data_IF_857941637827
#
_entry.id   IF_857941637827
#
_cell.length_a   1.000
_cell.length_b   1.000
_cell.length_c   1.000
_cell.angle_alpha   90.00
_cell.angle_beta   90.00
_cell.angle_gamma   90.00
#
_symmetry.space_group_name_H-M   'P 1'
#
loop_
_entity.id
_entity.type
_entity.pdbx_description
1 polymer ?
#
# COMPACT_ATOMS: atom_id res chain seq x y z
N UNK A 1 -58.60 -29.25 -26.46
CA UNK A 1 -58.13 -27.79 -26.47
C UNK A 1 -56.83 -27.52 -26.63
N UNK A 2 -56.88 -26.24 -27.32
CA UNK A 2 -55.68 -25.70 -28.37
C UNK A 2 -55.29 -24.73 -27.15
N UNK A 3 -53.86 -24.58 -27.27
CA UNK A 3 -53.48 -24.11 -26.78
C UNK A 3 -51.53 -24.03 -26.57
N UNK A 4 -50.73 -24.00 -27.69
CA UNK A 4 -49.61 -23.72 -27.84
C UNK A 4 -49.50 -22.20 -27.87
N UNK A 5 -48.07 -22.19 -26.92
CA UNK A 5 -47.25 -20.83 -27.04
C UNK A 5 -46.11 -21.00 -26.44
N UNK A 6 -44.88 -21.62 -26.97
CA UNK A 6 -43.87 -20.95 -26.79
C UNK A 6 -43.44 -19.93 -26.91
N UNK A 7 -42.44 -19.02 -26.85
CA UNK A 7 -41.62 -17.98 -26.86
C UNK A 7 -41.96 -16.68 -26.10
N UNK A 8 -41.20 -16.45 -25.23
CA UNK A 8 -40.76 -15.57 -24.58
C UNK A 8 -39.46 -15.40 -23.69
N UNK A 9 -38.25 -15.63 -24.02
CA UNK A 9 -37.29 -15.29 -24.72
C UNK A 9 -36.83 -13.69 -24.17
N UNK A 10 -35.38 -13.74 -23.97
CA UNK A 10 -34.74 -12.56 -23.44
C UNK A 10 -35.46 -11.47 -22.51
N UNK A 11 -34.46 -11.25 -21.48
CA UNK A 11 -33.82 -9.98 -20.63
C UNK A 11 -33.63 -9.96 -19.57
N UNK A 12 -32.96 -11.00 -18.80
CA UNK A 12 -33.23 -11.15 -17.08
C UNK A 12 -31.63 -11.44 -16.57
N UNK A 13 -30.76 -11.32 -17.36
CA UNK A 13 -29.30 -12.30 -17.26
C UNK A 13 -27.86 -10.88 -17.86
N UNK A 14 -28.57 -9.61 -17.36
CA UNK A 14 -27.33 -8.77 -17.84
C UNK A 14 -27.41 -7.18 -17.05
N UNK A 15 -27.86 -7.28 -15.80
CA UNK A 15 -27.66 -6.17 -14.71
C UNK A 15 -27.07 -6.42 -13.50
N UNK A 16 -26.06 -7.35 -13.15
CA UNK A 16 -25.71 -7.37 -12.03
C UNK A 16 -24.49 -7.14 -11.86
N UNK A 17 -23.51 -6.29 -12.56
CA UNK A 17 -21.93 -6.36 -13.13
C UNK A 17 -21.49 -4.90 -13.08
N UNK A 18 -22.02 -4.20 -12.42
CA UNK A 18 -21.83 -2.55 -12.15
C UNK A 18 -21.75 -2.58 -10.53
N UNK A 19 -20.93 -1.96 -10.34
CA UNK A 19 -21.04 -1.30 -8.66
C UNK A 19 -20.33 -2.69 -8.23
N UNK A 20 -19.72 -3.32 -8.25
CA UNK A 20 -18.13 -3.82 -7.64
C UNK A 20 -17.16 -2.89 -7.81
N UNK A 21 -16.98 -1.37 -7.72
CA UNK A 21 -16.07 -0.44 -7.65
C UNK A 21 -15.12 -0.67 -6.63
N UNK A 22 -14.23 -1.67 -6.60
CA UNK A 22 -13.25 -1.93 -5.83
C UNK A 22 -12.33 -0.64 -6.07
N UNK A 23 -12.70 0.15 -5.21
CA UNK A 23 -11.82 1.26 -4.67
C UNK A 23 -10.58 0.55 -4.30
N UNK A 24 -9.68 0.09 -5.16
CA UNK A 24 -8.38 -0.37 -5.03
C UNK A 24 -7.67 1.01 -4.33
N UNK A 25 -7.61 0.65 -2.65
CA UNK A 25 -6.60 1.05 -2.13
C UNK A 25 -5.08 1.14 -2.48
N UNK A 26 -4.62 0.92 -3.65
CA UNK A 26 -3.05 0.01 -4.16
C UNK A 26 -1.91 1.32 -4.21
N UNK A 27 -0.79 0.70 -4.00
CA UNK A 27 -0.22 1.92 -4.45
C UNK A 27 -0.04 2.55 -5.40
N UNK A 28 -1.00 2.02 -6.82
CA UNK A 28 -1.06 3.07 -7.82
C UNK A 28 -1.97 4.12 -7.33
N UNK A 29 -2.77 4.17 -6.15
CA UNK A 29 -3.83 4.73 -6.12
C UNK A 29 -3.52 5.93 -5.25
N UNK A 30 -2.30 6.03 -4.37
CA UNK A 30 -1.76 6.58 -4.10
C UNK A 30 -1.09 7.51 -4.74
N UNK A 31 -1.28 9.02 -4.38
CA UNK A 31 -0.72 10.11 -5.02
C UNK A 31 0.10 10.66 -5.94
N UNK A 32 1.13 9.43 -6.86
CA UNK A 32 1.50 10.14 -7.63
C UNK A 32 1.94 10.04 -9.46
N UNK A 33 0.86 9.85 -9.32
CA UNK A 33 0.06 9.79 -10.92
C UNK A 33 0.41 11.28 -11.67
N UNK A 34 0.15 12.59 -10.71
CA UNK A 34 0.71 13.92 -10.88
C UNK A 34 2.17 14.40 -10.86
N UNK A 35 2.94 13.46 -10.91
CA UNK A 35 4.44 13.63 -11.05
C UNK A 35 5.26 14.65 -9.59
N UNK A 36 5.89 15.33 -9.78
CA UNK A 36 6.72 16.48 -8.97
C UNK A 36 5.74 17.09 -7.68
N UNK A 37 4.57 16.67 -7.62
CA UNK A 37 3.66 16.81 -6.52
C UNK A 37 3.90 16.61 -5.31
N UNK A 38 4.35 15.31 -5.06
CA UNK A 38 4.22 14.16 -4.63
C UNK A 38 5.60 13.34 -4.19
N UNK A 39 6.16 13.03 -2.93
CA UNK A 39 6.95 12.23 -2.48
C UNK A 39 7.02 10.84 -3.48
N UNK A 40 8.35 10.24 -3.18
CA UNK A 40 8.37 8.78 -3.28
C UNK A 40 9.49 8.14 -2.61
N UNK A 41 9.52 7.41 -1.91
CA UNK A 41 10.39 6.89 -0.58
C UNK A 41 10.35 5.22 -0.77
N UNK A 42 11.67 4.77 -0.99
CA UNK A 42 12.01 3.65 -1.14
C UNK A 42 12.90 3.65 0.27
N UNK A 43 12.63 2.41 1.19
CA UNK A 43 12.35 1.99 2.55
C UNK A 43 13.88 0.81 2.46
N UNK A 44 14.85 0.50 3.34
CA UNK A 44 15.29 -0.18 3.11
C UNK A 44 15.25 -1.13 4.86
N UNK A 45 14.62 -2.04 4.93
CA UNK A 45 14.42 -2.68 6.43
C UNK A 45 15.24 -3.86 6.71
N UNK A 46 16.87 -3.81 5.99
CA UNK A 46 17.95 -4.75 6.22
C UNK A 46 18.75 -4.69 6.17
N UNK A 47 20.47 -4.83 6.53
CA UNK A 47 21.28 -4.40 6.37
C UNK A 47 21.88 -4.83 5.16
N UNK A 48 23.27 -4.38 4.88
CA UNK A 48 23.83 -4.78 3.70
C UNK A 48 23.22 -3.86 2.49
N UNK A 49 24.19 -4.78 1.40
CA UNK A 49 23.61 -4.50 -0.04
C UNK A 49 22.45 -4.11 -0.68
N UNK A 50 21.48 -3.45 -1.12
CA UNK A 50 20.37 -3.40 -1.55
C UNK A 50 19.78 -4.59 -2.41
N UNK A 51 19.31 -5.89 -2.61
CA UNK A 51 18.74 -6.98 -3.16
C UNK A 51 18.07 -6.26 -4.49
N UNK A 52 17.69 -7.95 -5.39
CA UNK A 52 17.28 -7.49 -6.67
C UNK A 52 15.54 -7.18 -5.40
N UNK A 53 14.73 -6.45 -6.72
CA UNK A 53 13.25 -6.65 -6.20
C UNK A 53 12.50 -7.80 -6.26
N UNK A 54 12.99 -9.10 -6.89
CA UNK A 54 12.50 -10.29 -7.00
C UNK A 54 12.88 -10.75 -5.83
N UNK A 55 13.83 -10.63 -4.84
CA UNK A 55 14.54 -11.88 -3.89
C UNK A 55 13.78 -10.90 -2.42
N UNK A 56 13.33 -10.06 -2.21
CA UNK A 56 12.83 -8.80 -0.95
C UNK A 56 10.98 -9.15 -1.18
N UNK A 57 10.50 -8.75 -0.09
CA UNK A 57 8.89 -8.46 -0.20
C UNK A 57 8.99 -6.98 -0.38
N UNK A 58 7.80 -6.48 -0.56
CA UNK A 58 7.71 -4.90 -0.04
C UNK A 58 6.13 -4.82 0.21
N UNK A 59 6.11 -3.95 1.45
CA UNK A 59 5.33 -3.55 2.43
C UNK A 59 4.83 -1.83 1.21
N UNK A 60 3.68 -1.75 1.01
CA UNK A 60 3.28 -0.42 0.80
C UNK A 60 1.86 -0.61 1.83
N UNK A 61 1.54 1.34 1.80
CA UNK A 61 0.52 1.58 2.39
C UNK A 61 -0.22 2.47 1.46
N UNK A 62 -1.57 2.61 1.47
CA UNK A 62 -2.92 3.80 1.25
C UNK A 62 -2.63 4.81 1.41
N UNK A 63 -1.37 5.36 2.20
CA UNK A 63 -1.18 6.64 2.67
C UNK A 63 -1.81 7.13 4.12
N UNK A 64 -2.77 6.25 4.60
CA UNK A 64 -3.53 6.28 5.84
C UNK A 64 -2.71 6.16 6.99
N UNK A 65 -1.48 5.29 6.75
CA UNK A 65 -0.72 4.32 7.81
C UNK A 65 0.64 5.01 7.85
N UNK A 66 1.12 5.52 8.20
CA UNK A 66 2.40 5.45 8.69
C UNK A 66 3.18 4.30 9.23
N UNK A 67 4.58 3.35 8.62
CA UNK A 67 5.11 2.69 9.73
C UNK A 67 6.24 3.17 10.30
N UNK A 68 6.40 3.12 11.37
CA UNK A 68 7.30 4.02 12.53
C UNK A 68 8.87 2.85 12.73
N UNK A 69 8.39 1.98 12.83
CA UNK A 69 9.41 0.87 12.98
C UNK A 69 9.23 -0.20 12.27
N UNK A 70 10.38 -1.53 12.25
CA UNK A 70 10.42 -2.83 11.98
C UNK A 70 11.28 -3.35 13.03
N UNK A 71 10.92 -4.74 13.30
CA UNK A 71 11.89 -5.62 14.12
C UNK A 71 11.81 -4.69 15.42
N UNK A 72 11.16 -3.73 15.72
CA UNK A 72 12.24 -2.71 17.24
C UNK A 72 12.80 -1.80 16.85
N UNK A 73 13.23 -1.58 15.24
CA UNK A 73 13.96 -0.39 15.02
C UNK A 73 13.11 0.61 14.35
N UNK A 74 13.49 1.90 14.57
CA UNK A 74 12.70 3.11 13.96
C UNK A 74 12.95 3.03 12.87
N UNK A 75 12.19 3.24 11.96
CA UNK A 75 12.30 3.78 10.46
C UNK A 75 13.39 5.02 9.91
N UNK A 76 13.36 5.60 10.93
CA UNK A 76 14.05 6.82 10.85
C UNK A 76 16.05 6.47 10.71
N UNK A 77 16.06 5.39 11.45
CA UNK A 77 17.72 4.98 11.13
C UNK A 77 17.68 3.79 10.06
N UNK A 78 16.92 3.50 9.30
CA UNK A 78 16.78 2.43 8.25
C UNK A 78 17.19 3.62 6.68
N UNK A 79 17.85 2.59 5.92
CA UNK A 79 18.40 3.52 4.88
C UNK A 79 17.72 3.77 4.12
N UNK A 80 17.10 4.92 3.74
CA UNK A 80 16.04 5.99 3.18
C UNK A 80 16.30 6.11 1.72
N UNK A 81 15.61 5.98 0.43
CA UNK A 81 16.06 7.05 -0.66
C UNK A 81 14.86 7.48 -1.15
N UNK A 82 14.94 8.94 -1.24
CA UNK A 82 13.65 9.76 -1.40
C UNK A 82 13.82 10.37 -2.69
N UNK A 83 12.78 10.45 -3.78
CA UNK A 83 12.57 11.59 -4.52
C UNK A 83 11.45 13.07 -3.95
N UNK A 84 12.09 13.92 -3.78
CA UNK A 84 11.40 15.03 -3.36
C UNK A 84 9.84 15.37 -4.13
N UNK A 85 8.91 15.67 -3.86
CA UNK A 85 7.83 16.52 -4.70
C UNK A 85 7.55 17.63 -3.67
N UNK A 86 6.74 18.20 -3.93
CA UNK A 86 5.90 19.57 -3.19
C UNK A 86 5.10 19.35 -2.00
N UNK A 87 4.36 18.28 -1.74
CA UNK A 87 4.01 17.24 -0.59
C UNK A 87 4.76 15.69 -0.41
N UNK A 88 5.39 15.88 0.93
CA UNK A 88 6.00 14.97 1.36
C UNK A 88 5.30 13.68 1.45
N UNK A 89 3.82 13.72 1.16
CA UNK A 89 3.12 12.38 1.12
C UNK A 89 3.44 11.66 -0.47
N UNK A 90 2.76 10.81 -0.75
CA UNK A 90 2.91 10.16 -1.94
C UNK A 90 3.32 8.80 -1.51
N UNK A 91 3.97 7.69 -2.46
CA UNK A 91 4.28 6.19 -3.06
C UNK A 91 5.51 6.22 -1.52
N UNK A 92 5.38 5.14 -0.69
CA UNK A 92 6.19 4.18 0.31
C UNK A 92 6.22 2.64 -0.53
N UNK A 93 7.63 2.76 0.02
CA UNK A 93 7.89 1.08 -0.31
C UNK A 93 8.89 1.21 0.60
N UNK A 94 8.91 -0.03 1.32
CA UNK A 94 9.72 -0.38 2.55
C UNK A 94 9.70 -2.04 1.85
N UNK A 95 10.87 -2.05 1.76
CA UNK A 95 11.69 -3.63 1.18
C UNK A 95 12.36 -4.55 2.17
N UNK A 96 11.87 -5.42 2.48
CA UNK A 96 12.20 -6.42 3.85
C UNK A 96 12.85 -7.85 2.89
N UNK A 97 13.26 -8.54 3.57
CA UNK A 97 13.80 -9.80 3.62
C UNK A 97 12.89 -10.89 3.55
N UNK A 98 12.71 -11.53 2.86
CA UNK A 98 12.09 -12.92 3.49
C UNK A 98 11.58 -13.02 4.94
N UNK A 99 10.73 -13.53 5.34
CA UNK A 99 10.78 -13.86 6.86
C UNK A 99 9.63 -13.72 7.60
N UNK A 100 9.24 -13.60 8.93
CA UNK A 100 8.55 -12.70 9.78
C UNK A 100 8.89 -11.77 10.29
N UNK A 101 8.13 -10.29 10.26
CA UNK A 101 8.56 -8.84 10.50
C UNK A 101 7.76 -8.68 11.45
N UNK A 102 7.93 -7.91 12.45
CA UNK A 102 6.66 -7.30 13.12
C UNK A 102 7.16 -5.42 12.99
N UNK A 103 5.70 -4.75 12.76
CA UNK A 103 5.71 -3.43 12.29
C UNK A 103 5.40 -2.66 13.37
N UNK A 104 5.80 -1.76 13.68
CA UNK A 104 5.03 -0.39 14.68
C UNK A 104 4.82 0.58 13.44
N UNK A 105 3.11 0.66 13.81
CA UNK A 105 2.82 1.70 12.59
C UNK A 105 2.04 2.62 13.57
N UNK A 106 1.37 3.86 13.08
CA UNK A 106 0.16 5.12 13.81
C UNK A 106 -0.23 5.45 12.20
N UNK A 107 -1.30 5.69 12.56
CA UNK A 107 -2.79 6.45 11.47
C UNK A 107 -3.12 7.07 11.56
N UNK A 108 -3.17 7.87 10.01
CA UNK A 108 -3.63 8.73 10.65
C UNK A 108 -5.90 9.07 9.91
N UNK A 109 -5.91 10.17 10.82
CA UNK A 109 -7.65 10.53 10.97
C UNK A 109 -7.44 11.48 9.57
N UNK A 110 -8.38 11.07 8.14
CA UNK A 110 -8.15 12.39 7.33
C UNK A 110 -9.85 12.05 7.28
N UNK A 111 -10.23 12.40 7.93
CA UNK A 111 -12.31 13.23 7.98
C UNK A 111 -12.49 14.09 6.96
N UNK A 112 -11.23 14.27 6.19
CA UNK A 112 -11.83 15.15 5.00
C UNK A 112 -11.78 16.98 5.39
N UNK A 113 -11.08 17.33 6.78
CA UNK A 113 -11.24 18.66 7.20
C UNK A 113 -9.55 19.19 7.33
N UNK A 114 -8.80 20.27 7.28
CA UNK A 114 -7.73 20.90 7.57
C UNK A 114 -6.64 20.18 7.95
N UNK A 115 -7.18 19.73 9.24
CA UNK A 115 -6.15 19.15 10.46
C UNK A 115 -5.96 17.67 10.36
N UNK A 116 -4.55 17.31 10.12
CA UNK A 116 -4.08 15.51 10.06
C UNK A 116 -4.24 15.27 11.61
N UNK A 117 -5.17 14.49 11.99
CA UNK A 117 -4.59 13.96 13.66
C UNK A 117 -4.04 12.09 13.27
N UNK A 118 -3.52 12.21 14.22
CA UNK A 118 -2.03 11.04 14.15
C UNK A 118 -2.91 10.71 15.81
N UNK A 119 -2.16 8.88 15.22
CA UNK A 119 -2.41 8.65 17.35
C UNK A 119 -1.42 8.41 17.59
N UNK A 120 -1.72 8.90 18.64
CA UNK A 120 -0.89 8.86 19.93
C UNK A 120 0.10 7.70 20.66
N UNK A 121 -0.46 6.61 20.09
CA UNK A 121 0.18 5.45 20.07
C UNK A 121 0.43 4.51 18.91
N UNK A 122 1.00 3.38 19.10
CA UNK A 122 1.43 2.64 17.81
C UNK A 122 0.24 1.08 17.93
N UNK A 123 0.09 0.60 16.68
CA UNK A 123 -0.21 -0.84 17.02
C UNK A 123 0.85 -1.71 16.07
N UNK A 124 0.84 -2.71 16.74
CA UNK A 124 2.12 -3.69 16.54
C UNK A 124 1.34 -4.84 15.78
N UNK A 125 1.91 -5.13 14.28
CA UNK A 125 1.67 -6.17 13.13
C UNK A 125 2.30 -6.79 12.67
N UNK A 126 2.40 -7.90 13.39
CA UNK A 126 2.96 -8.79 12.30
C UNK A 126 3.06 -9.29 11.26
N UNK A 127 3.56 -9.73 10.27
CA UNK A 127 3.44 -9.89 8.66
C UNK A 127 4.16 -10.89 8.38
N UNK A 128 3.89 -11.36 7.22
CA UNK A 128 4.74 -12.78 6.29
C UNK A 128 4.95 -12.23 5.51
N UNK A 129 6.43 -12.23 5.06
CA UNK A 129 6.93 -11.73 3.40
C UNK A 129 7.73 -12.74 3.18
N UNK A 130 7.63 -13.14 1.67
CA UNK A 130 7.66 -13.47 0.83
C UNK A 130 8.43 -13.29 -0.29
N UNK A 131 9.49 -13.73 -0.89
CA UNK A 131 10.59 -13.15 -1.56
C UNK A 131 9.60 -12.85 -2.86
N UNK A 132 9.64 -12.18 -3.83
CA UNK A 132 8.51 -11.20 -4.77
C UNK A 132 7.39 -10.57 -4.29
N UNK A 133 6.87 -10.72 -3.41
CA UNK A 133 5.52 -10.58 -2.70
C UNK A 133 5.35 -9.08 -2.75
N UNK A 134 4.53 -8.46 -2.93
CA UNK A 134 3.63 -6.89 -2.57
C UNK A 134 2.56 -7.38 -1.39
N UNK A 135 2.64 -6.40 -0.17
CA UNK A 135 1.99 -6.90 1.30
C UNK A 135 1.18 -5.42 0.75
N UNK A 136 -0.27 -5.25 0.41
CA UNK A 136 -0.70 -4.07 0.36
C UNK A 136 -1.20 -3.46 2.27
N UNK A 137 -0.68 -2.68 2.70
CA UNK A 137 -1.77 -2.28 4.25
C UNK A 137 -2.87 -1.19 3.82
N UNK A 138 -4.04 -1.24 4.46
CA UNK A 138 -4.67 -0.01 4.36
C UNK A 138 -5.28 -0.27 5.40
N UNK A 139 -5.79 1.35 5.88
CA UNK A 139 -6.33 1.38 7.27
C UNK A 139 -7.94 0.82 7.22
N UNK A 140 -8.28 0.39 8.41
CA UNK A 140 -9.59 0.39 8.65
C UNK A 140 -9.95 1.18 9.88
N UNK A 141 -11.08 1.36 10.14
CA UNK A 141 -11.87 1.99 11.10
C UNK A 141 -13.17 1.66 11.38
N UNK A 142 -13.35 1.57 12.52
CA UNK A 142 -14.64 1.08 13.39
C UNK A 142 -15.27 1.88 15.01
N UNK A 143 -15.70 2.68 14.41
CA UNK A 143 -15.89 3.84 15.99
C UNK A 143 -14.49 4.22 16.18
N UNK A 144 -14.19 4.10 17.59
CA UNK A 144 -13.03 4.00 18.36
C UNK A 144 -11.58 3.03 17.96
N UNK A 145 -11.79 2.74 16.91
CA UNK A 145 -10.87 1.60 16.81
C UNK A 145 -10.40 1.50 15.55
N UNK A 146 -9.06 0.84 15.08
CA UNK A 146 -8.07 1.29 13.89
C UNK A 146 -7.42 -0.02 13.83
N UNK A 147 -7.25 -0.27 12.25
CA UNK A 147 -5.50 -1.17 12.48
C UNK A 147 -5.47 -1.17 11.06
N UNK A 148 -4.71 -1.60 10.43
CA UNK A 148 -4.20 -2.61 9.06
C UNK A 148 -4.29 -3.40 9.15
N UNK A 149 -5.23 -3.43 7.73
CA UNK A 149 -5.72 -5.17 6.98
C UNK A 149 -4.29 -4.83 5.84
N UNK A 150 -4.26 -6.61 5.73
CA UNK A 150 -2.86 -6.74 4.87
C UNK A 150 -3.85 -7.46 3.77
N UNK A 151 -3.38 -6.82 2.48
CA UNK A 151 -3.87 -6.98 1.11
C UNK A 151 -2.56 -7.39 0.12
N UNK A 152 -2.99 -8.23 -1.07
CA UNK A 152 -2.29 -8.51 -2.20
C UNK A 152 -2.45 -7.08 -2.71
N UNK A 153 -1.18 -6.76 -3.16
CA UNK A 153 -0.63 -5.70 -3.59
C UNK A 153 -0.11 -5.64 -4.90
N UNK A 154 -0.05 -7.08 -5.67
CA UNK A 154 1.03 -7.88 -6.54
C UNK A 154 0.24 -6.91 -7.81
N UNK A 155 -0.56 -6.25 -7.93
CA UNK A 155 -1.06 -5.49 -8.87
C UNK A 155 -0.24 -4.72 -9.51
N UNK A 156 0.21 -3.96 -7.97
CA UNK A 156 1.33 -2.40 -8.37
C UNK A 156 2.61 -3.15 -8.84
N UNK A 157 3.01 -4.34 -9.00
CA UNK A 157 4.57 -4.02 -8.34
C UNK A 157 5.28 -3.91 -10.14
N UNK A 158 4.95 -4.08 -11.04
CA UNK A 158 5.13 -2.88 -12.44
C UNK A 158 5.64 -1.23 -12.02
N UNK A 159 4.86 -1.01 -11.52
CA UNK A 159 5.19 0.54 -10.52
C UNK A 159 6.10 0.88 -9.72
N UNK A 160 6.18 -0.27 -8.59
CA UNK A 160 6.89 -0.84 -8.06
C UNK A 160 8.37 -0.69 -8.25
N UNK A 161 8.45 -1.41 -9.42
CA UNK A 161 10.00 -1.75 -10.02
C UNK A 161 10.09 -0.24 -10.41
N UNK A 162 9.63 0.38 -11.32
CA UNK A 162 9.60 1.35 -11.86
C UNK A 162 10.66 2.31 -10.84
N UNK A 163 9.65 2.58 -10.10
CA UNK A 163 10.23 3.79 -8.67
C UNK A 163 11.51 2.90 -7.87
N UNK A 164 11.71 1.59 -7.94
CA UNK A 164 12.84 1.34 -7.23
C UNK A 164 14.03 1.38 -7.88
N UNK A 165 13.69 1.04 -9.20
CA UNK A 165 14.90 1.58 -10.05
C UNK A 165 15.35 2.73 -10.08
N UNK A 166 14.76 4.07 -10.28
CA UNK A 166 14.94 5.00 -9.96
C UNK A 166 15.22 5.42 -8.67
N UNK A 167 14.87 5.37 -7.99
CA UNK A 167 15.37 5.35 -6.15
C UNK A 167 16.94 4.53 -5.77
N UNK A 168 17.13 3.64 -6.30
CA UNK A 168 17.73 2.52 -5.88
C UNK A 168 19.70 3.43 -5.92
N UNK A 169 19.69 4.05 -6.85
CA UNK A 169 20.91 4.76 -7.28
C UNK A 169 21.21 6.27 -6.73
N UNK A 170 19.45 6.54 -5.65
CA UNK A 170 19.90 7.91 -4.86
C UNK A 170 20.92 7.88 -3.83
N UNK A 171 21.55 8.59 -3.16
CA UNK A 171 22.23 9.22 -1.76
C UNK A 171 20.84 9.09 -1.17
N UNK A 172 21.27 8.24 -0.44
CA UNK A 172 20.18 8.14 1.00
C UNK A 172 20.02 9.76 1.57
N UNK A 173 18.98 9.53 2.49
CA UNK A 173 18.40 10.83 3.07
C UNK A 173 18.91 10.97 4.61
#
# INVERSE_FOLDING_TARGET
MKSLKTAALILATTTTLLLGGCASYDYTDAPPTLGVLYSKYLVIGYPGDIQPINEVGVVTTDGLIQIHSVDGKSVNTLRRMKESGFYSGGRYQLHLLPGTHTLGMGFHDDRGGPSKSWSTSDITKVIEIKAGSVVHLSKWESGYRWGANINDGAAALPTITADFESLRTRTPD
#
